data_IF_239987916966
#
_entry.id   IF_239987916966
#
_cell.length_a   1.000
_cell.length_b   1.000
_cell.length_c   1.000
_cell.angle_alpha   90.00
_cell.angle_beta   90.00
_cell.angle_gamma   90.00
#
_symmetry.space_group_name_H-M   'P 1'
#
loop_
_entity.id
_entity.type
_entity.pdbx_description
1 polymer ?
#
# COMPACT_ATOMS: atom_id res chain seq x y z
N UNK A 1 32.56 -2.11 10.41
CA UNK A 1 31.72 -1.27 10.78
C UNK A 1 30.28 -1.90 11.68
N UNK A 2 30.29 -1.08 12.18
CA UNK A 2 28.48 -1.43 13.74
C UNK A 2 27.65 -1.59 12.82
N UNK A 3 27.48 -1.30 11.27
CA UNK A 3 25.79 -1.57 10.30
C UNK A 3 25.33 -0.26 10.02
N UNK A 4 26.04 0.63 10.67
CA UNK A 4 25.24 2.26 10.88
C UNK A 4 25.98 3.26 10.15
N UNK A 5 25.04 3.96 9.60
CA UNK A 5 25.48 4.90 7.91
C UNK A 5 24.85 6.09 8.75
N UNK A 6 25.42 7.17 8.32
CA UNK A 6 25.07 8.44 8.23
C UNK A 6 23.97 9.25 6.67
N UNK A 7 23.01 9.04 6.72
CA UNK A 7 22.02 9.59 5.34
C UNK A 7 21.81 11.00 5.88
N UNK A 8 22.23 11.13 4.20
CA UNK A 8 22.04 12.84 4.39
C UNK A 8 21.14 12.77 2.56
N UNK A 9 20.28 13.80 2.31
CA UNK A 9 19.38 13.83 1.18
C UNK A 9 17.96 14.12 1.72
N UNK A 10 16.91 14.46 0.78
CA UNK A 10 15.69 14.59 1.01
C UNK A 10 14.79 13.37 0.31
N UNK A 11 13.81 13.54 0.93
CA UNK A 11 12.75 12.81 0.17
C UNK A 11 11.09 13.32 0.40
N UNK A 12 10.60 13.55 -1.28
CA UNK A 12 10.05 14.20 -1.71
C UNK A 12 8.34 13.82 -0.99
N UNK A 13 8.19 12.70 -0.86
CA UNK A 13 7.57 11.91 -0.29
C UNK A 13 7.82 11.12 0.92
N UNK A 14 7.26 10.70 2.21
CA UNK A 14 7.46 9.95 3.12
C UNK A 14 6.27 9.56 4.15
N UNK A 15 5.86 8.31 4.27
CA UNK A 15 4.39 8.11 5.13
C UNK A 15 4.51 8.38 6.72
N UNK A 16 3.70 8.50 6.87
CA UNK A 16 3.41 8.36 8.83
C UNK A 16 4.46 8.83 9.43
N UNK A 17 4.82 10.10 9.38
CA UNK A 17 6.10 10.66 9.98
C UNK A 17 6.07 10.50 11.38
N UNK A 18 4.67 10.32 11.80
CA UNK A 18 4.38 10.05 13.18
C UNK A 18 5.13 9.14 13.82
N UNK A 19 5.72 7.74 12.66
CA UNK A 19 6.36 6.28 13.33
C UNK A 19 6.91 6.68 13.89
N UNK A 20 7.60 5.74 15.01
CA UNK A 20 8.88 5.59 15.49
C UNK A 20 10.56 4.92 14.42
N UNK A 21 9.88 4.51 13.59
CA UNK A 21 11.03 4.45 12.93
C UNK A 21 10.56 3.92 10.86
N UNK A 22 11.76 4.37 10.27
CA UNK A 22 11.45 4.60 8.69
C UNK A 22 12.17 3.56 8.04
N UNK A 23 11.37 2.51 6.69
CA UNK A 23 12.56 2.12 5.92
C UNK A 23 12.62 2.79 4.76
N UNK A 24 14.28 3.04 4.60
CA UNK A 24 14.52 4.54 3.80
C UNK A 24 15.60 3.91 2.36
N UNK A 25 15.47 4.31 1.34
CA UNK A 25 16.29 3.79 0.14
C UNK A 25 17.77 4.95 -0.05
N UNK A 26 18.74 4.49 0.04
CA UNK A 26 19.60 5.80 0.05
C UNK A 26 20.64 5.25 -0.36
N UNK A 27 21.88 6.31 -1.37
CA UNK A 27 22.42 5.20 -2.46
C UNK A 27 23.92 5.35 -1.33
N UNK A 28 24.85 4.15 -1.59
CA UNK A 28 25.72 3.86 -0.55
C UNK A 28 26.90 4.38 -1.64
N UNK A 29 27.96 4.93 -1.22
CA UNK A 29 29.64 5.36 -1.82
C UNK A 29 30.50 5.25 -0.44
N UNK A 30 30.62 3.60 0.17
CA UNK A 30 31.67 3.77 0.39
C UNK A 30 32.46 3.00 0.14
N UNK A 31 33.78 2.97 0.09
CA UNK A 31 34.66 2.07 0.06
C UNK A 31 33.93 0.86 -1.13
N UNK A 32 34.42 0.10 -1.74
CA UNK A 32 33.52 -0.96 -3.10
C UNK A 32 32.13 -1.15 -2.56
N UNK A 33 31.63 -0.59 -1.38
CA UNK A 33 29.45 -0.78 -1.43
C UNK A 33 29.14 0.41 -2.30
N UNK A 34 28.51 0.02 -3.25
CA UNK A 34 28.12 0.85 -4.29
C UNK A 34 26.55 0.44 -4.56
N UNK A 35 25.33 1.16 -4.93
CA UNK A 35 24.22 1.14 -5.37
C UNK A 35 23.52 1.80 -4.37
N UNK A 36 21.92 0.96 -4.35
CA UNK A 36 21.16 1.66 -3.61
C UNK A 36 21.23 0.32 -2.17
N UNK A 37 21.26 1.10 -0.64
CA UNK A 37 20.74 0.18 0.46
C UNK A 37 19.29 0.53 0.93
N UNK A 38 19.10 -0.49 1.48
CA UNK A 38 17.97 -0.56 2.79
C UNK A 38 18.05 0.45 4.17
N UNK A 39 17.62 0.94 4.42
CA UNK A 39 18.18 1.48 5.27
C UNK A 39 17.17 1.85 6.50
N UNK A 40 17.05 1.01 8.27
CA UNK A 40 16.24 1.30 9.02
C UNK A 40 16.54 2.64 9.66
N UNK A 41 15.58 3.82 9.58
CA UNK A 41 15.91 5.10 10.29
C UNK A 41 15.49 4.94 11.60
N UNK A 42 15.46 5.00 12.82
CA UNK A 42 14.81 5.50 13.94
C UNK A 42 14.34 6.88 14.12
N UNK A 43 13.22 7.41 14.07
CA UNK A 43 12.59 8.67 14.77
C UNK A 43 13.66 9.40 16.03
N UNK A 44 13.33 8.85 17.08
CA UNK A 44 14.24 8.94 17.84
C UNK A 44 15.08 8.10 17.95
N UNK A 45 16.91 8.45 19.31
CA UNK A 45 17.50 7.59 19.04
C UNK A 45 17.45 7.01 20.38
N UNK A 46 18.59 5.68 20.63
CA UNK A 46 18.64 5.25 21.81
C UNK A 46 18.97 6.05 23.47
N UNK A 47 19.57 7.24 23.11
CA UNK A 47 19.80 8.56 24.36
C UNK A 47 18.88 9.51 24.39
N UNK A 48 17.73 9.30 23.66
CA UNK A 48 16.10 9.84 24.02
C UNK A 48 16.12 11.08 22.75
N UNK A 49 17.24 11.54 22.10
CA UNK A 49 17.51 12.74 20.99
C UNK A 49 16.91 12.70 20.00
N UNK A 50 16.07 13.56 19.13
CA UNK A 50 15.96 13.38 17.67
C UNK A 50 17.14 12.76 16.82
N UNK A 51 16.63 12.11 16.10
CA UNK A 51 17.47 12.05 15.09
C UNK A 51 17.79 13.46 13.69
N UNK A 52 18.40 12.95 13.22
CA UNK A 52 18.38 13.86 12.12
C UNK A 52 17.42 13.85 10.95
N UNK A 53 16.01 13.75 11.32
CA UNK A 53 15.17 13.90 10.23
C UNK A 53 14.88 15.29 10.90
N UNK A 54 14.26 16.00 9.54
CA UNK A 54 13.55 17.18 9.63
C UNK A 54 12.26 17.11 8.48
N UNK A 55 11.12 17.13 9.33
CA UNK A 55 9.99 17.35 8.40
C UNK A 55 9.70 18.77 8.05
N UNK A 56 9.56 19.34 6.55
CA UNK A 56 9.48 20.58 6.43
C UNK A 56 7.62 20.46 5.89
N UNK A 57 6.93 19.57 5.78
CA UNK A 57 5.64 20.28 6.01
C UNK A 57 4.80 18.63 5.19
N UNK A 58 3.39 18.96 5.75
CA UNK A 58 2.63 17.64 5.54
C UNK A 58 2.14 17.95 3.59
N UNK A 59 1.97 17.19 3.21
CA UNK A 59 0.99 17.03 1.58
C UNK A 59 -0.24 17.39 1.56
N UNK A 60 -0.90 18.55 0.79
CA UNK A 60 -1.90 18.41 0.29
C UNK A 60 -1.98 17.08 -0.80
N UNK A 61 -2.85 16.22 -0.80
CA UNK A 61 -2.70 15.65 -1.48
C UNK A 61 -4.90 15.26 -2.28
N UNK A 62 -4.67 14.85 -3.30
CA UNK A 62 -5.84 14.78 -3.69
C UNK A 62 -6.78 13.58 -2.94
N UNK A 63 -6.29 12.83 -2.38
CA UNK A 63 -7.34 11.47 -1.70
C UNK A 63 -5.90 11.00 -0.32
N UNK A 64 -7.03 10.31 -0.03
CA UNK A 64 -6.21 9.66 1.24
C UNK A 64 -5.73 10.57 2.39
N UNK A 65 -6.41 11.89 2.10
CA UNK A 65 -6.19 12.39 3.08
C UNK A 65 -5.58 12.49 5.03
N UNK A 66 -6.42 11.65 5.54
CA UNK A 66 -6.15 10.56 7.02
C UNK A 66 -4.72 10.04 6.78
N UNK A 67 -4.29 10.06 6.23
CA UNK A 67 -2.93 9.15 6.01
C UNK A 67 -1.72 10.37 5.86
N UNK A 68 -1.35 10.88 6.59
CA UNK A 68 -0.34 11.96 6.63
C UNK A 68 0.77 11.19 5.77
N UNK A 69 1.18 12.19 4.60
CA UNK A 69 2.82 12.33 4.06
C UNK A 69 3.21 13.59 4.19
N UNK A 70 4.95 13.27 4.38
CA UNK A 70 5.54 14.12 4.70
C UNK A 70 6.44 14.69 3.70
N UNK A 71 7.20 15.78 3.32
CA UNK A 71 8.95 15.87 3.07
C UNK A 71 9.75 15.92 4.49
N UNK A 72 10.59 15.40 3.52
CA UNK A 72 11.93 15.34 4.87
C UNK A 72 13.22 15.56 4.48
N UNK A 73 13.76 16.07 5.00
CA UNK A 73 15.32 16.17 4.80
C UNK A 73 15.98 15.42 5.98
N UNK A 74 17.02 14.43 5.57
CA UNK A 74 17.96 13.93 6.22
C UNK A 74 19.46 15.29 6.51
N UNK A 75 19.47 15.27 7.78
CA UNK A 75 20.69 15.86 8.42
C UNK A 75 21.81 14.91 8.78
N UNK A 76 22.26 14.14 8.66
CA UNK A 76 22.78 13.42 8.97
C UNK A 76 22.72 11.78 9.94
N UNK A 77 21.59 11.70 9.36
CA UNK A 77 20.19 10.99 10.04
C UNK A 77 20.91 9.33 9.87
N UNK A 78 21.17 8.95 11.33
CA UNK A 78 21.28 7.77 11.92
C UNK A 78 20.78 6.88 10.99
N UNK A 79 20.97 5.66 10.03
CA UNK A 79 20.19 4.26 9.77
C UNK A 79 21.21 2.94 9.82
N UNK A 80 20.41 2.34 10.09
CA UNK A 80 20.97 0.85 10.06
C UNK A 80 20.66 0.13 8.79
N UNK A 81 21.55 -0.34 8.05
CA UNK A 81 21.30 -1.32 7.05
C UNK A 81 20.65 -2.27 6.69
N UNK A 82 19.54 -2.76 5.92
CA UNK A 82 18.92 -4.01 6.44
C UNK A 82 19.04 -4.42 5.11
N UNK A 83 19.18 -6.01 5.58
CA UNK A 83 19.71 -6.89 3.99
C UNK A 83 21.37 -6.38 3.62
N UNK A 84 21.76 -6.77 2.30
CA UNK A 84 22.96 -6.94 1.87
C UNK A 84 22.91 -5.52 0.98
N UNK A 85 24.44 -4.80 1.09
CA UNK A 85 24.62 -3.65 0.44
C UNK A 85 24.67 -3.68 -1.15
N UNK A 86 23.93 -2.58 -1.68
CA UNK A 86 23.33 -2.39 -3.02
C UNK A 86 22.11 -3.13 -3.41
N UNK A 87 21.53 -3.89 -2.34
CA UNK A 87 20.33 -4.88 -2.49
C UNK A 87 19.54 -4.34 -2.08
N UNK A 88 19.26 -2.60 -2.02
CA UNK A 88 18.42 -2.29 -1.00
C UNK A 88 16.98 -1.97 -1.82
N UNK A 89 16.71 -2.08 -3.19
CA UNK A 89 15.39 -2.56 -3.40
C UNK A 89 14.88 -3.57 -3.42
N UNK A 90 15.40 -4.69 -3.85
CA UNK A 90 14.76 -6.17 -3.69
C UNK A 90 14.54 -6.47 -2.42
N UNK A 91 14.98 -6.20 -0.69
CA UNK A 91 15.06 -5.91 0.36
C UNK A 91 13.24 -5.03 0.39
N UNK A 92 13.16 -3.70 0.68
CA UNK A 92 12.36 -2.80 0.72
C UNK A 92 11.04 -3.37 -0.31
N UNK A 93 11.41 -4.14 -1.35
CA UNK A 93 9.93 -4.78 -2.22
C UNK A 93 9.20 -6.10 -0.88
N UNK A 94 9.81 -6.62 -0.02
CA UNK A 94 9.04 -7.47 1.04
C UNK A 94 8.15 -6.91 1.60
N UNK A 95 8.78 -5.44 2.02
CA UNK A 95 7.40 -4.85 2.56
C UNK A 95 6.17 -3.79 1.75
N UNK A 96 6.92 -3.75 0.24
CA UNK A 96 5.87 -3.15 -0.70
C UNK A 96 5.09 -4.49 -1.44
N UNK A 97 5.22 -5.50 -0.94
CA UNK A 97 4.50 -6.41 -1.57
C UNK A 97 3.26 -6.32 -0.29
N UNK A 98 3.92 -6.59 1.18
CA UNK A 98 2.26 -6.21 1.92
C UNK A 98 1.52 -5.29 1.64
N UNK A 99 1.61 -3.95 1.17
CA UNK A 99 1.53 -2.50 0.76
C UNK A 99 0.54 -2.72 -0.23
N UNK A 100 1.00 -3.88 -1.22
CA UNK A 100 -0.11 -4.14 -2.59
C UNK A 100 -0.78 -5.01 -2.06
N UNK A 101 -0.96 -5.70 -0.93
CA UNK A 101 -1.81 -6.93 -0.90
C UNK A 101 -3.06 -5.54 -0.32
N UNK A 102 -2.66 -4.75 0.67
CA UNK A 102 -3.60 -3.89 1.45
C UNK A 102 -4.11 -2.74 0.12
N UNK A 103 -3.56 -2.80 -0.92
CA UNK A 103 -4.22 -2.27 -1.98
C UNK A 103 -5.51 -2.45 -2.62
N UNK A 104 -4.96 -4.23 -2.76
CA UNK A 104 -5.63 -4.88 -3.53
C UNK A 104 -7.27 -4.97 -2.50
N UNK A 105 -7.11 -5.45 -0.96
CA UNK A 105 -8.07 -5.12 -0.61
C UNK A 105 -8.99 -4.59 0.16
N UNK A 106 -8.19 -3.15 0.03
CA UNK A 106 -8.83 -1.49 0.72
C UNK A 106 -9.75 -1.40 -0.60
N UNK A 107 -9.29 -1.83 -2.55
CA UNK A 107 -9.75 -1.52 -3.14
C UNK A 107 -11.29 -2.11 -3.40
N UNK A 108 -11.18 -3.54 -3.15
CA UNK A 108 -12.50 -4.70 -2.63
C UNK A 108 -13.22 -3.63 -1.91
N UNK A 109 -12.94 -3.13 -1.01
CA UNK A 109 -13.71 -3.14 0.52
C UNK A 109 -14.38 -1.82 -0.26
N UNK A 110 -13.57 -0.93 -1.00
CA UNK A 110 -14.46 0.44 -1.56
C UNK A 110 -15.55 -0.14 -2.76
N UNK A 111 -15.45 -0.93 -3.32
CA UNK A 111 -16.24 -1.39 -4.59
C UNK A 111 -17.47 -2.21 -3.88
N UNK A 112 -17.00 -3.02 -2.94
CA UNK A 112 -18.23 -3.44 -2.08
C UNK A 112 -19.23 -2.46 -1.23
N UNK A 113 -18.40 -1.46 -0.84
CA UNK A 113 -19.33 -0.55 0.11
C UNK A 113 -19.72 0.49 -1.21
N UNK A 114 -20.02 0.98 -2.41
CA UNK A 114 -20.17 1.63 -3.63
C UNK A 114 -21.73 0.90 -4.12
N UNK A 115 -21.35 -0.11 -4.05
CA UNK A 115 -22.26 -1.42 -4.66
C UNK A 115 -23.54 -1.42 -3.45
N UNK A 116 -23.17 -1.48 -2.38
CA UNK A 116 -23.81 -1.54 -1.06
C UNK A 116 -24.76 -0.33 -0.96
N UNK A 117 -24.64 1.15 -1.72
CA UNK A 117 -25.11 2.04 -1.14
C UNK A 117 -25.78 2.71 -2.59
N UNK A 118 -25.44 1.59 -3.76
CA UNK A 118 -26.29 1.77 -4.65
C UNK A 118 -27.89 0.85 -4.69
N UNK A 119 -27.33 -0.38 -4.30
CA UNK A 119 -27.91 -1.17 -4.32
C UNK A 119 -29.42 -0.36 -2.82
N UNK A 120 -28.61 -0.16 -2.11
CA UNK A 120 -30.00 0.76 -1.18
C UNK A 120 -30.62 1.55 -1.92
N UNK A 121 -29.91 2.85 -2.28
CA UNK A 121 -30.47 3.66 -2.81
C UNK A 121 -31.73 3.27 -4.20
N UNK A 122 -31.28 2.26 -4.46
CA UNK A 122 -31.96 1.61 -6.03
C UNK A 122 -33.36 1.04 -5.39
N UNK A 123 -33.13 0.26 -4.06
CA UNK A 123 -34.37 -0.36 -3.41
C UNK A 123 -35.75 1.23 -2.99
N UNK A 124 -35.06 1.89 -3.01
CA UNK A 124 -36.09 3.32 -2.16
C UNK A 124 -36.50 4.42 -3.38
N UNK A 125 -35.59 4.34 -4.49
CA UNK A 125 -35.95 5.01 -5.12
C UNK A 125 -36.74 4.93 -6.43
N UNK A 126 -37.91 5.51 -6.78
CA UNK A 126 -38.91 5.19 -7.31
C UNK A 126 -38.93 6.33 -8.89
N UNK A 127 -38.97 5.42 -9.99
CA UNK A 127 -39.44 6.02 -11.37
C UNK A 127 -39.98 6.22 -11.93
N UNK A 128 -40.74 6.38 -12.73
CA UNK A 128 -41.78 6.00 -13.85
C UNK A 128 -43.08 5.09 -13.08
N UNK A 129 -43.39 5.27 -11.65
CA UNK A 129 -44.16 4.52 -10.94
C UNK A 129 -43.69 3.28 -10.44
N UNK A 130 -42.75 2.78 -10.62
CA UNK A 130 -41.85 1.55 -9.65
C UNK A 130 -39.99 1.53 -10.17
N UNK A 131 -39.95 1.14 -8.49
CA UNK A 131 -38.12 1.10 -8.14
C UNK A 131 -37.50 0.92 -9.55
N UNK A 132 -35.92 1.52 -8.91
CA UNK A 132 -35.26 1.14 -9.76
C UNK A 132 -35.09 0.02 -10.08
N UNK A 133 -34.55 -0.38 -8.94
CA UNK A 133 -33.77 -1.68 -8.97
C UNK A 133 -34.74 -2.96 -9.51
N UNK A 134 -36.22 -2.70 -9.46
CA UNK A 134 -37.06 -3.29 -10.63
C UNK A 134 -37.02 -3.22 -11.98
N UNK A 135 -36.15 -2.01 -12.22
CA UNK A 135 -36.30 -1.50 -14.01
C UNK A 135 -34.64 -2.70 -14.23
N UNK A 136 -35.57 -2.99 -15.66
CA UNK A 136 -34.40 -4.21 -16.49
C UNK A 136 -32.90 -3.73 -16.75
N UNK A 137 -32.80 -2.40 -16.80
CA UNK A 137 -31.56 -1.57 -17.44
C UNK A 137 -30.77 -1.63 -16.04
N UNK A 138 -31.54 -1.66 -15.22
CA UNK A 138 -30.78 -0.69 -13.78
C UNK A 138 -30.29 -2.37 -12.84
N UNK A 139 -31.11 -3.41 -13.07
CA UNK A 139 -31.05 -4.76 -13.04
C UNK A 139 -29.98 -5.45 -13.07
N UNK A 140 -29.67 -5.00 -14.61
CA UNK A 140 -28.47 -5.58 -15.39
C UNK A 140 -27.24 -4.90 -14.87
N UNK A 141 -27.05 -3.39 -14.49
CA UNK A 141 -26.21 -2.89 -13.83
C UNK A 141 -25.25 -3.17 -12.82
N UNK A 142 -26.62 -2.76 -11.98
CA UNK A 142 -26.12 -3.57 -10.85
C UNK A 142 -26.02 -5.35 -10.81
N UNK A 143 -26.32 -6.36 -11.69
CA UNK A 143 -25.57 -7.23 -11.48
C UNK A 143 -24.86 -7.11 -12.19
N UNK A 144 -24.13 -7.21 -13.18
CA UNK A 144 -22.41 -6.60 -13.38
C UNK A 144 -21.52 -6.24 -12.65
N UNK A 145 -21.95 -5.00 -11.48
CA UNK A 145 -21.03 -4.52 -10.49
C UNK A 145 -21.11 -5.65 -9.49
N UNK A 146 -22.10 -6.33 -9.15
CA UNK A 146 -22.12 -7.11 -8.46
C UNK A 146 -20.99 -8.61 -8.66
N UNK A 147 -20.89 -8.98 -9.99
CA UNK A 147 -20.20 -9.53 -10.17
C UNK A 147 -18.62 -9.34 -10.04
N UNK A 148 -18.24 -8.12 -10.32
CA UNK A 148 -17.32 -7.72 -10.15
C UNK A 148 -16.50 -7.46 -8.87
N UNK A 149 -17.37 -6.53 -7.78
CA UNK A 149 -17.28 -7.06 -6.37
C UNK A 149 -16.82 -8.61 -5.49
N UNK A 150 -17.55 -9.60 -6.22
CA UNK A 150 -17.54 -10.69 -5.85
C UNK A 150 -16.16 -11.24 -6.37
N UNK A 151 -15.87 -11.16 -7.86
CA UNK A 151 -14.55 -11.38 -8.34
C UNK A 151 -13.35 -10.88 -7.85
N UNK A 152 -13.59 -9.68 -7.20
CA UNK A 152 -12.47 -8.90 -6.63
C UNK A 152 -12.30 -8.87 -4.67
N UNK A 153 -13.59 -9.17 -4.58
CA UNK A 153 -13.70 -9.76 -2.93
C UNK A 153 -12.56 -11.53 -3.14
N UNK A 154 -13.38 -12.27 -3.49
CA UNK A 154 -12.85 -13.53 -4.02
C UNK A 154 -11.14 -13.23 -4.36
N UNK A 155 -10.59 -12.78 -4.76
CA UNK A 155 -9.31 -13.23 -5.31
C UNK A 155 -8.67 -12.03 -3.98
N UNK A 156 -8.89 -11.18 -3.79
CA UNK A 156 -8.34 -10.45 -2.32
C UNK A 156 -8.07 -11.58 -1.34
N UNK A 157 -9.18 -11.67 -0.80
CA UNK A 157 -9.19 -13.31 0.37
C UNK A 157 -8.45 -14.47 -0.11
N UNK A 158 -8.50 -15.37 -1.45
CA UNK A 158 -7.93 -15.88 -2.04
C UNK A 158 -5.74 -15.83 -1.82
N UNK A 159 -5.60 -14.17 -2.28
CA UNK A 159 -4.18 -13.73 -1.84
C UNK A 159 -3.98 -13.94 -0.27
N UNK A 160 -4.70 -13.18 0.50
CA UNK A 160 -4.48 -12.83 1.64
C UNK A 160 -4.50 -14.76 2.30
N UNK A 161 -5.22 -15.29 2.26
CA UNK A 161 -4.74 -16.41 2.76
C UNK A 161 -3.50 -17.89 1.93
N UNK A 162 -3.16 -16.92 1.01
CA UNK A 162 -1.63 -17.32 0.54
C UNK A 162 -0.79 -16.94 1.71
N UNK A 163 -0.74 -15.37 1.89
CA UNK A 163 -0.09 -14.58 3.11
C UNK A 163 0.48 -15.66 3.98
N UNK A 164 -1.12 -16.07 4.37
CA UNK A 164 -0.53 -16.48 6.32
C UNK A 164 -0.26 -18.01 5.44
N UNK A 165 -0.27 -18.53 4.91
CA UNK A 165 0.16 -19.86 4.39
C UNK A 165 1.76 -20.15 3.88
N UNK A 166 2.59 -19.25 3.49
CA UNK A 166 3.55 -19.17 2.74
C UNK A 166 4.97 -19.60 3.57
N UNK A 167 4.49 -19.61 4.59
CA UNK A 167 5.65 -19.72 5.35
C UNK A 167 5.82 -21.78 5.33
N UNK A 168 4.80 -22.07 5.51
CA UNK A 168 5.08 -23.26 5.43
C UNK A 168 4.66 -24.01 4.22
N UNK A 169 4.06 -23.66 2.78
CA UNK A 169 3.81 -23.89 1.91
C UNK A 169 4.49 -23.40 1.01
N UNK A 170 4.82 -23.82 -0.14
CA UNK A 170 6.08 -23.26 -1.31
C UNK A 170 5.41 -22.88 -2.25
N UNK A 171 4.33 -23.38 -2.73
CA UNK A 171 3.37 -23.47 -3.65
C UNK A 171 2.41 -22.07 -3.29
N UNK A 172 2.18 -21.64 -1.72
CA UNK A 172 1.39 -20.59 -1.53
C UNK A 172 2.26 -19.25 -1.73
N UNK A 173 3.51 -19.54 -1.17
CA UNK A 173 4.67 -18.77 -1.19
C UNK A 173 4.86 -18.40 -2.58
N UNK A 174 4.64 -19.15 -3.77
CA UNK A 174 5.24 -18.79 -5.35
C UNK A 174 3.81 -17.85 -5.58
N UNK A 175 2.62 -18.73 -5.34
CA UNK A 175 1.41 -18.12 -5.81
C UNK A 175 0.92 -16.39 -4.92
N UNK A 176 1.43 -16.35 -3.60
CA UNK A 176 1.66 -15.05 -3.38
C UNK A 176 2.60 -14.24 -4.01
N UNK A 177 3.60 -14.20 -4.61
CA UNK A 177 4.95 -13.58 -4.79
C UNK A 177 4.35 -13.16 -6.32
N UNK A 178 3.69 -14.30 -6.88
CA UNK A 178 3.37 -14.27 -8.58
C UNK A 178 1.89 -13.09 -8.58
N UNK A 179 0.93 -13.95 -7.68
CA UNK A 179 0.00 -12.93 -7.88
C UNK A 179 -0.54 -11.55 -7.63
N UNK A 180 0.46 -11.32 -6.02
CA UNK A 180 -0.12 -10.35 -5.75
C UNK A 180 -0.01 -8.80 -6.70
N UNK A 181 1.10 -8.48 -7.64
CA UNK A 181 0.85 -7.71 -8.17
C UNK A 181 0.00 -7.88 -9.46
N UNK A 182 -0.22 -8.70 -10.27
CA UNK A 182 -1.30 -9.04 -10.64
C UNK A 182 -3.02 -8.28 -10.22
N UNK A 183 -3.12 -8.82 -8.63
CA UNK A 183 -4.66 -8.81 -8.59
C UNK A 183 -4.11 -7.71 -7.95
N UNK A 184 -3.25 -7.03 -7.38
CA UNK A 184 -3.53 -5.26 -7.35
C UNK A 184 -3.73 -4.62 -8.27
N UNK A 185 -3.28 -4.99 -9.07
CA UNK A 185 -3.32 -4.43 -10.65
C UNK A 185 -5.30 -4.52 -11.02
N UNK A 186 -5.26 -5.55 -11.44
CA UNK A 186 -6.87 -5.87 -11.49
C UNK A 186 -7.72 -5.02 -10.67
N UNK A 187 -7.90 -5.09 -9.75
CA UNK A 187 -8.62 -5.12 -8.76
C UNK A 187 -8.54 -3.46 -8.93
N UNK A 188 -7.34 -2.57 -8.39
CA UNK A 188 -7.57 -1.20 -8.17
C UNK A 188 -8.17 -0.80 -9.69
N UNK A 189 -7.75 -1.32 -10.79
CA UNK A 189 -7.83 -1.09 -11.88
C UNK A 189 -9.65 -0.81 -12.03
N UNK A 190 -9.97 -2.00 -11.80
CA UNK A 190 -11.85 -2.00 -11.79
C UNK A 190 -12.46 -1.02 -10.60
N UNK A 191 -11.72 -0.99 -9.76
CA UNK A 191 -12.11 -0.11 -8.45
C UNK A 191 -12.68 1.12 -8.89
N UNK A 192 -11.60 2.20 -9.97
CA UNK A 192 -12.32 3.53 -10.40
C UNK A 192 -13.73 3.67 -11.20
N UNK A 193 -13.92 2.57 -12.27
CA UNK A 193 -14.63 2.89 -12.80
C UNK A 193 -15.90 2.61 -12.47
N UNK A 194 -15.94 1.60 -11.08
CA UNK A 194 -17.15 1.13 -10.08
C UNK A 194 -17.88 1.75 -9.53
N UNK A 195 -16.93 2.94 -8.53
CA UNK A 195 -16.67 3.50 -7.79
C UNK A 195 -17.76 4.94 -7.86
#
# INVERSE_FOLDING_TARGET
GDGLYRIVGHKWFMSAPMCDAFLVLAQMSEGNQTGLGCFLIPRILPDGKPNGLRFQRLKDKLGNRSNASSEVEFHGALGQLIGEPGRGVSTIIEMVTLTRLDCATSSAGLMRASVAEAVHHTRHRKVFGEKLAHQPLMTRVLADMALDVAAATALSMRLAASFDRAREDGAEAAYSRLMTPVIKYWVCKSAAPLI
#
